data_IF_635104094389
#
_entry.id   IF_635104094389
#
_cell.length_a   1.000
_cell.length_b   1.000
_cell.length_c   1.000
_cell.angle_alpha   90.00
_cell.angle_beta   90.00
_cell.angle_gamma   90.00
#
_symmetry.space_group_name_H-M   'P 1'
#
loop_
_entity.id
_entity.type
_entity.pdbx_description
1 polymer ?
#
# COMPACT_ATOMS: atom_id res chain seq x y z
N UNK A 1 -1.01 2.58 10.59
CA UNK A 1 0.19 2.26 11.30
C UNK A 1 1.59 3.79 11.33
N UNK A 2 1.10 4.19 10.27
CA UNK A 2 1.92 5.51 9.64
C UNK A 2 1.21 6.82 11.13
N UNK A 3 -0.79 6.43 10.74
CA UNK A 3 -1.11 7.78 12.51
C UNK A 3 -0.63 7.22 13.29
N UNK A 4 -0.29 5.81 13.83
CA UNK A 4 -0.05 6.02 15.02
C UNK A 4 1.05 6.10 15.42
N UNK A 5 1.90 5.76 14.42
CA UNK A 5 3.72 6.51 14.77
C UNK A 5 3.85 7.56 14.71
N UNK A 6 2.76 8.43 14.15
CA UNK A 6 2.94 10.11 13.80
C UNK A 6 2.71 10.94 14.88
N UNK A 7 1.40 9.76 16.38
CA UNK A 7 1.46 10.94 17.07
C UNK A 7 2.26 10.86 18.27
N UNK A 8 2.23 11.97 18.60
CA UNK A 8 2.94 12.19 19.67
C UNK A 8 1.74 12.64 21.07
N UNK A 9 1.79 11.22 21.41
CA UNK A 9 0.36 11.07 22.65
C UNK A 9 1.01 11.32 23.80
N UNK A 10 0.53 11.65 25.17
CA UNK A 10 0.56 11.54 26.30
C UNK A 10 0.26 10.23 26.96
N UNK A 11 1.43 9.79 27.75
CA UNK A 11 1.44 8.01 28.71
C UNK A 11 0.42 7.52 28.45
N UNK A 12 -0.69 8.26 28.81
CA UNK A 12 -2.31 7.27 29.33
C UNK A 12 -2.92 6.62 28.61
N UNK A 13 -2.43 7.85 26.80
CA UNK A 13 -3.06 6.74 25.79
C UNK A 13 -1.99 5.43 25.20
N UNK A 14 -0.71 5.71 25.32
CA UNK A 14 -0.06 4.89 24.54
C UNK A 14 -0.18 3.18 24.83
N UNK A 15 -1.02 3.06 25.76
CA UNK A 15 -1.43 1.46 26.48
C UNK A 15 -2.61 1.35 25.52
N UNK A 16 -3.73 2.24 24.70
CA UNK A 16 -4.80 1.50 23.97
C UNK A 16 -3.85 1.81 22.62
N UNK A 17 -3.26 2.35 22.15
CA UNK A 17 -2.17 3.07 20.88
C UNK A 17 -0.93 1.81 21.19
N UNK A 18 -0.57 0.47 21.95
CA UNK A 18 0.38 -0.43 21.47
C UNK A 18 -1.08 -1.69 21.10
N UNK A 19 -1.80 -1.61 21.70
CA UNK A 19 -3.04 -3.30 21.65
C UNK A 19 -3.55 -3.00 19.94
N UNK A 20 -3.75 -1.68 19.66
CA UNK A 20 -3.89 -0.79 18.67
C UNK A 20 -3.13 -1.38 17.23
N UNK A 21 -1.37 -0.50 17.89
CA UNK A 21 -0.18 -1.19 17.24
C UNK A 21 -0.29 -2.89 16.64
N UNK A 22 -0.16 -3.44 17.76
CA UNK A 22 -0.23 -4.59 17.98
C UNK A 22 -1.08 -5.72 17.10
N UNK A 23 -2.27 -5.24 16.90
CA UNK A 23 -3.60 -5.72 16.02
C UNK A 23 -3.09 -5.47 14.63
N UNK A 24 -2.35 -3.94 14.17
CA UNK A 24 -2.36 -3.95 13.18
C UNK A 24 -1.34 -4.32 12.55
N UNK A 25 -0.50 -5.07 13.36
CA UNK A 25 1.12 -5.63 13.21
C UNK A 25 0.52 -7.46 12.46
N UNK A 26 -0.57 -7.36 13.42
CA UNK A 26 -1.41 -9.24 13.25
C UNK A 26 -2.34 -9.12 11.79
N UNK A 27 -3.26 -7.73 11.71
CA UNK A 27 -4.02 -7.78 10.79
C UNK A 27 -3.33 -7.52 9.68
N UNK A 28 -2.00 -6.84 9.23
CA UNK A 28 -1.28 -6.64 8.26
C UNK A 28 -0.58 -7.36 8.21
N UNK A 29 0.28 -8.50 8.60
CA UNK A 29 0.89 -9.96 8.29
C UNK A 29 -0.32 -11.06 7.72
N UNK A 30 -1.56 -11.09 8.38
CA UNK A 30 -2.76 -12.11 7.92
C UNK A 30 -2.76 -11.62 6.35
N UNK A 31 -3.12 -10.12 6.25
CA UNK A 31 -3.36 -9.61 5.13
C UNK A 31 -2.52 -9.92 4.01
N UNK A 32 -1.51 -10.18 4.46
CA UNK A 32 -0.28 -10.69 3.59
C UNK A 32 1.15 -10.99 4.06
N UNK A 33 2.03 -11.89 4.22
CA UNK A 33 3.18 -12.21 4.68
C UNK A 33 4.30 -11.09 5.21
N UNK A 34 3.80 -10.09 3.09
CA UNK A 34 4.68 -8.66 2.98
C UNK A 34 4.59 -7.97 4.77
N UNK A 35 3.36 -8.12 5.16
CA UNK A 35 3.50 -7.29 6.10
C UNK A 35 4.58 -7.11 7.69
N UNK A 36 4.81 -8.54 7.43
CA UNK A 36 6.75 -8.02 8.49
C UNK A 36 7.29 -7.23 8.00
N UNK A 37 7.39 -6.59 6.62
CA UNK A 37 7.94 -5.46 7.07
C UNK A 37 7.94 -4.59 7.31
N UNK A 38 6.22 -4.52 8.21
CA UNK A 38 5.99 -3.42 9.25
C UNK A 38 6.34 -3.68 10.55
N UNK A 39 6.94 -4.64 10.84
CA UNK A 39 7.67 -5.50 12.34
C UNK A 39 9.42 -4.33 12.30
N UNK A 40 9.65 -4.35 10.96
CA UNK A 40 11.14 -3.67 11.18
C UNK A 40 11.34 -1.97 11.28
N UNK A 41 9.58 -1.49 10.75
CA UNK A 41 9.51 0.13 10.95
C UNK A 41 9.35 -0.28 12.81
N UNK A 42 8.59 -0.72 13.28
CA UNK A 42 8.62 -0.54 15.04
C UNK A 42 9.60 -0.97 15.72
N UNK A 43 10.29 -1.17 15.16
CA UNK A 43 11.41 -1.39 15.54
C UNK A 43 12.72 -0.68 15.40
N UNK A 44 12.75 0.02 14.47
CA UNK A 44 13.19 1.22 13.98
C UNK A 44 12.83 2.44 14.87
N UNK A 45 11.21 2.42 15.07
CA UNK A 45 10.64 3.31 16.51
C UNK A 45 11.11 3.23 17.86
N UNK A 46 11.15 1.88 18.21
CA UNK A 46 11.48 1.35 19.40
C UNK A 46 13.40 1.65 19.71
N UNK A 47 14.09 1.49 18.64
CA UNK A 47 15.60 2.12 19.02
C UNK A 47 15.84 3.17 19.20
N UNK A 48 15.14 4.33 18.32
CA UNK A 48 14.61 5.65 18.25
C UNK A 48 14.96 5.81 19.91
N UNK A 49 13.43 5.43 20.18
CA UNK A 49 12.76 6.02 21.50
C UNK A 49 14.23 5.35 22.52
N UNK A 50 14.25 4.27 22.39
CA UNK A 50 15.91 3.65 23.69
C UNK A 50 16.85 4.80 23.40
N UNK A 51 17.20 5.48 22.33
CA UNK A 51 18.38 6.41 22.06
C UNK A 51 18.10 7.79 22.61
N UNK A 52 16.83 8.24 22.76
CA UNK A 52 16.07 9.13 23.50
C UNK A 52 15.91 9.38 25.07
N UNK A 53 16.45 7.92 25.50
CA UNK A 53 15.86 7.91 26.73
C UNK A 53 14.59 7.40 27.29
N UNK A 54 13.61 7.22 26.40
CA UNK A 54 12.19 7.10 26.68
C UNK A 54 11.61 5.81 26.73
N UNK A 55 12.04 4.85 27.85
CA UNK A 55 12.35 3.86 28.12
C UNK A 55 10.83 3.54 28.18
N UNK A 56 9.62 4.38 28.49
CA UNK A 56 8.41 3.85 28.86
C UNK A 56 7.57 3.59 27.64
N UNK A 57 8.28 4.77 26.77
CA UNK A 57 7.33 4.36 25.15
C UNK A 57 8.26 3.05 24.65
N UNK A 58 9.25 3.09 24.76
CA UNK A 58 10.48 1.98 24.26
C UNK A 58 9.61 0.62 24.29
N UNK A 59 9.42 0.22 25.70
CA UNK A 59 8.76 -0.75 26.41
C UNK A 59 7.66 -1.21 25.62
N UNK A 60 6.64 0.01 25.32
CA UNK A 60 5.44 -0.26 24.53
C UNK A 60 5.78 -0.93 23.18
N UNK A 61 6.53 -0.45 22.45
CA UNK A 61 6.86 -0.97 20.85
C UNK A 61 7.57 -2.24 21.06
N UNK A 62 8.56 -2.99 22.17
CA UNK A 62 8.69 -3.88 22.34
C UNK A 62 7.72 -4.87 22.89
N UNK A 63 7.20 -4.89 23.53
CA UNK A 63 5.34 -5.72 24.05
C UNK A 63 4.97 -6.02 22.41
N UNK A 64 4.59 -4.50 21.66
CA UNK A 64 3.80 -5.20 20.69
C UNK A 64 4.78 -5.98 19.62
N UNK A 65 6.02 -5.29 19.38
CA UNK A 65 6.74 -6.90 18.43
C UNK A 65 6.39 -7.86 19.02
N UNK A 66 7.09 -8.01 20.07
CA UNK A 66 6.57 -9.52 20.74
C UNK A 66 5.39 -10.39 20.66
N UNK A 67 4.42 -9.36 21.34
CA UNK A 67 2.94 -10.43 20.90
C UNK A 67 2.55 -10.53 19.59
N UNK A 68 3.22 -9.34 18.74
CA UNK A 68 3.09 -9.59 16.92
C UNK A 68 3.93 -10.66 16.36
N UNK A 69 5.44 -11.17 16.97
CA UNK A 69 6.25 -12.18 16.61
C UNK A 69 5.40 -13.36 16.82
N UNK A 70 5.41 -13.25 18.30
CA UNK A 70 4.71 -14.30 18.86
C UNK A 70 3.56 -15.09 18.19
N UNK A 71 2.99 -14.57 17.84
CA UNK A 71 1.68 -14.66 16.55
C UNK A 71 1.96 -15.18 15.17
N UNK A 72 3.22 -14.70 14.61
CA UNK A 72 3.79 -15.12 13.10
C UNK A 72 4.46 -16.08 13.73
N UNK A 73 5.06 -16.47 14.45
CA UNK A 73 5.84 -17.41 14.89
C UNK A 73 4.81 -18.87 15.16
N UNK A 74 3.75 -18.84 15.73
CA UNK A 74 3.19 -19.46 15.90
C UNK A 74 2.32 -19.58 14.59
N UNK A 75 1.70 -18.70 13.89
CA UNK A 75 1.39 -18.68 12.57
C UNK A 75 1.74 -19.98 11.76
N UNK A 76 3.11 -19.75 11.16
CA UNK A 76 4.36 -20.27 10.54
C UNK A 76 3.92 -21.55 11.12
N UNK A 77 4.61 -22.25 12.35
CA UNK A 77 4.50 -23.37 13.41
C UNK A 77 3.28 -24.16 12.53
N UNK A 78 2.48 -23.50 12.80
CA UNK A 78 0.75 -24.43 12.59
C UNK A 78 0.78 -24.13 11.34
N UNK A 79 1.42 -23.70 10.36
CA UNK A 79 1.15 -24.05 8.58
C UNK A 79 2.27 -24.87 8.31
N UNK A 80 3.42 -25.15 9.01
CA UNK A 80 4.54 -26.03 8.99
C UNK A 80 3.49 -27.26 9.38
N UNK A 81 2.98 -27.78 10.24
CA UNK A 81 2.95 -28.73 10.76
C UNK A 81 1.39 -29.25 9.98
N UNK A 82 0.25 -28.62 9.00
CA UNK A 82 -0.69 -28.95 8.46
C UNK A 82 -0.02 -29.19 6.89
N UNK A 83 0.65 -28.27 6.55
CA UNK A 83 1.45 -28.34 5.43
C UNK A 83 2.29 -28.91 4.93
N UNK A 84 3.29 -29.02 5.75
CA UNK A 84 4.90 -29.10 5.42
C UNK A 84 5.76 -28.04 4.90
N UNK A 85 5.13 -26.39 4.91
CA UNK A 85 5.65 -25.62 4.20
C UNK A 85 5.30 -24.14 5.28
N UNK A 86 5.81 -23.55 5.51
CA UNK A 86 5.79 -22.65 6.35
C UNK A 86 5.02 -21.35 5.84
N UNK A 87 4.82 -21.28 4.61
CA UNK A 87 3.82 -20.01 4.11
C UNK A 87 2.83 -21.08 3.32
N UNK A 88 2.12 -22.10 3.93
CA UNK A 88 1.15 -23.53 3.73
C UNK A 88 1.15 -23.80 2.09
N UNK A 89 2.27 -23.43 1.57
CA UNK A 89 2.89 -24.19 -0.17
C UNK A 89 4.00 -23.61 -0.60
N UNK A 90 4.13 -24.71 -1.14
CA UNK A 90 5.69 -24.61 -1.76
C UNK A 90 5.79 -23.44 -3.10
N UNK A 91 5.72 -22.20 -2.45
CA UNK A 91 5.96 -21.08 -3.40
C UNK A 91 7.03 -20.91 -4.30
N UNK A 92 7.85 -21.64 -4.56
CA UNK A 92 9.15 -21.61 -5.68
C UNK A 92 7.72 -21.29 -6.86
N UNK A 93 7.96 -20.50 -6.93
CA UNK A 93 7.94 -20.23 -8.46
C UNK A 93 9.39 -20.17 -9.72
N UNK A 94 8.77 -20.93 -11.00
CA UNK A 94 9.87 -21.08 -11.27
C UNK A 94 10.87 -19.73 -11.73
N UNK A 95 11.87 -20.09 -12.27
CA UNK A 95 12.97 -19.43 -12.82
C UNK A 95 13.18 -17.96 -12.48
N UNK A 96 14.69 -17.66 -12.16
CA UNK A 96 15.29 -16.32 -12.09
C UNK A 96 14.76 -15.56 -13.44
N UNK A 97 14.17 -14.94 -13.50
CA UNK A 97 13.57 -13.89 -14.51
C UNK A 97 14.40 -13.04 -14.51
N UNK A 98 14.97 -12.66 -16.17
CA UNK A 98 15.63 -11.74 -16.87
C UNK A 98 15.48 -10.19 -16.31
N UNK A 99 17.20 -9.44 -16.05
CA UNK A 99 16.52 -8.42 -15.47
C UNK A 99 15.45 -7.63 -16.36
N UNK A 100 15.47 -7.64 -17.33
CA UNK A 100 14.31 -6.78 -18.23
C UNK A 100 13.45 -7.31 -18.42
N UNK A 101 12.94 -8.65 -17.87
CA UNK A 101 11.61 -8.86 -17.60
C UNK A 101 11.20 -8.49 -16.02
N UNK A 102 11.77 -8.75 -14.94
CA UNK A 102 11.63 -7.89 -14.15
C UNK A 102 11.50 -6.48 -14.03
N UNK A 103 12.53 -5.31 -14.58
CA UNK A 103 11.91 -4.42 -15.34
C UNK A 103 10.60 -3.64 -15.31
N UNK A 104 10.29 -4.34 -16.57
CA UNK A 104 9.15 -4.82 -17.16
C UNK A 104 8.20 -5.13 -16.46
N UNK A 105 7.92 -6.25 -15.82
CA UNK A 105 6.72 -6.64 -15.05
C UNK A 105 6.52 -5.42 -13.65
N UNK A 106 7.94 -4.44 -13.15
CA UNK A 106 7.61 -3.59 -12.25
C UNK A 106 7.06 -2.13 -13.09
N UNK A 107 7.65 -1.86 -14.10
CA UNK A 107 6.98 -0.76 -14.96
C UNK A 107 5.36 -0.97 -15.01
N UNK A 108 5.35 -1.90 -15.34
CA UNK A 108 4.19 -2.61 -15.75
C UNK A 108 3.04 -2.52 -14.31
N UNK A 109 3.49 -3.09 -13.16
CA UNK A 109 2.52 -3.33 -12.02
C UNK A 109 2.36 -1.97 -11.15
N UNK A 110 3.48 -0.90 -11.33
CA UNK A 110 3.51 0.40 -10.81
C UNK A 110 2.32 1.22 -11.73
N UNK A 111 2.69 0.95 -12.84
CA UNK A 111 1.62 1.92 -14.42
C UNK A 111 -0.03 1.22 -13.91
N UNK A 112 -0.20 -0.51 -13.19
CA UNK A 112 -1.26 -0.72 -13.15
C UNK A 112 -1.75 -0.01 -11.43
N UNK A 113 -1.06 -0.27 -10.63
CA UNK A 113 -1.06 0.59 -9.43
C UNK A 113 -1.63 1.24 -9.52
N UNK A 114 -0.49 2.50 -9.73
CA UNK A 114 -0.86 4.20 -9.99
C UNK A 114 -1.73 4.41 -10.57
N UNK A 115 -2.49 3.50 -11.74
CA UNK A 115 -3.78 3.85 -12.28
C UNK A 115 -5.01 3.47 -11.52
N UNK A 116 -4.89 2.63 -10.54
CA UNK A 116 -6.20 2.06 -9.86
C UNK A 116 -6.65 0.98 -10.97
N UNK A 117 -5.89 0.14 -11.44
CA UNK A 117 -6.55 -0.83 -12.72
C UNK A 117 -6.24 -2.39 -12.64
N UNK A 118 -7.21 -2.48 -12.74
CA UNK A 118 -7.00 -4.29 -12.31
C UNK A 118 -5.87 -4.89 -13.91
N UNK A 119 -5.15 -5.41 -13.17
CA UNK A 119 -4.83 -6.30 -14.16
C UNK A 119 -4.63 -6.02 -15.93
N UNK A 120 -3.89 -4.58 -16.00
CA UNK A 120 -4.24 -4.47 -17.16
C UNK A 120 -3.23 -5.22 -18.01
N UNK A 121 -2.87 -5.94 -18.46
CA UNK A 121 -2.37 -6.83 -19.73
C UNK A 121 -2.56 -6.12 -20.96
N UNK A 122 -1.47 -5.68 -21.45
CA UNK A 122 -1.41 -4.79 -22.64
C UNK A 122 -1.33 -5.83 -24.38
N UNK A 123 -1.85 -6.61 -24.13
CA UNK A 123 -2.39 -7.90 -25.08
C UNK A 123 -3.65 -7.49 -25.62
N UNK A 124 -3.80 -7.04 -26.79
CA UNK A 124 -4.71 -7.12 -27.44
C UNK A 124 -5.93 -6.46 -27.53
N UNK A 125 -6.50 -5.22 -26.42
CA UNK A 125 -7.58 -4.23 -26.75
C UNK A 125 -7.36 -3.08 -26.51
N UNK A 126 -7.57 -2.42 -26.90
CA UNK A 126 -7.24 -1.08 -26.66
C UNK A 126 -8.50 -0.58 -25.93
N UNK A 127 -8.13 -0.74 -24.43
CA UNK A 127 -9.33 0.14 -23.46
C UNK A 127 -9.29 0.94 -23.44
N UNK A 128 -10.26 2.13 -24.25
CA UNK A 128 -10.69 3.73 -24.22
C UNK A 128 -10.76 3.98 -22.87
N UNK A 129 -10.81 3.17 -22.31
CA UNK A 129 -10.78 3.65 -20.75
C UNK A 129 -9.82 3.98 -19.50
N UNK A 130 -9.03 2.93 -19.85
CA UNK A 130 -7.65 2.63 -19.72
C UNK A 130 -6.74 4.33 -20.09
N UNK A 131 -7.12 4.41 -21.59
CA UNK A 131 -6.67 6.02 -22.12
C UNK A 131 -7.04 6.84 -21.35
N UNK A 132 -8.76 6.89 -21.08
CA UNK A 132 -9.15 8.32 -19.90
C UNK A 132 -8.64 8.48 -18.91
N UNK A 133 -8.18 7.05 -18.13
CA UNK A 133 -7.84 7.24 -16.96
C UNK A 133 -6.64 7.99 -16.63
N UNK A 134 -5.73 7.09 -17.61
CA UNK A 134 -4.29 7.99 -18.10
C UNK A 134 -4.34 9.33 -18.15
N UNK A 135 -4.61 9.19 -19.21
CA UNK A 135 -5.34 11.31 -19.64
C UNK A 135 -5.45 11.92 -18.28
N UNK A 136 -6.70 11.56 -17.46
CA UNK A 136 -7.47 12.17 -16.32
C UNK A 136 -6.50 12.44 -15.17
N UNK A 137 -5.48 11.18 -14.98
CA UNK A 137 -4.39 10.99 -14.46
C UNK A 137 -3.15 11.87 -14.42
N UNK A 138 -2.74 11.81 -15.77
CA UNK A 138 -1.90 13.09 -16.37
C UNK A 138 -2.32 14.40 -16.02
N UNK A 139 -3.33 14.72 -16.72
CA UNK A 139 -4.38 16.04 -16.18
C UNK A 139 -4.66 16.65 -14.99
N UNK A 140 -4.40 15.59 -13.97
CA UNK A 140 -4.49 15.98 -12.45
C UNK A 140 -2.73 16.09 -11.99
N UNK A 141 -2.12 15.44 -12.10
CA UNK A 141 -0.90 15.72 -12.15
C UNK A 141 -0.38 16.76 -13.04
N UNK A 142 -0.30 17.35 -14.11
CA UNK A 142 -0.36 18.82 -14.28
C UNK A 142 -0.57 19.67 -14.23
N UNK A 143 -1.75 19.77 -13.59
CA UNK A 143 -2.31 21.09 -12.73
C UNK A 143 -1.81 20.76 -11.42
N UNK A 144 -1.49 19.48 -10.66
CA UNK A 144 -1.03 19.84 -9.32
C UNK A 144 0.26 20.39 -9.77
N UNK A 145 1.36 20.11 -10.70
CA UNK A 145 2.41 20.64 -11.30
C UNK A 145 2.66 22.32 -11.25
N UNK A 146 1.75 22.56 -11.91
CA UNK A 146 1.43 23.82 -11.93
C UNK A 146 1.45 24.62 -11.02
N UNK A 147 0.60 23.59 -9.69
CA UNK A 147 0.04 24.84 -8.72
C UNK A 147 1.59 24.12 -7.35
N UNK A 148 2.47 24.17 -7.92
CA UNK A 148 3.50 23.62 -7.06
C UNK A 148 4.12 23.74 -5.74
N UNK A 149 4.16 25.62 -5.57
CA UNK A 149 4.27 26.03 -4.51
C UNK A 149 3.47 25.56 -3.38
N UNK A 150 1.88 25.78 -3.56
CA UNK A 150 1.15 24.86 -2.42
C UNK A 150 1.49 23.55 -1.96
N UNK A 151 1.99 23.33 -2.95
CA UNK A 151 2.48 21.48 -2.94
C UNK A 151 3.54 21.55 -1.76
N UNK A 152 4.60 22.17 -2.41
CA UNK A 152 6.17 21.97 -1.71
C UNK A 152 5.63 22.25 -0.15
N UNK A 153 4.70 23.40 0.50
CA UNK A 153 4.38 23.28 1.85
C UNK A 153 3.80 22.02 2.54
N UNK A 154 2.69 21.59 1.70
CA UNK A 154 1.82 20.72 1.93
C UNK A 154 2.91 19.48 2.46
N UNK A 155 4.30 18.92 1.65
CA UNK A 155 4.86 17.84 1.53
C UNK A 155 5.97 18.12 2.57
N UNK A 156 6.31 19.35 3.29
CA UNK A 156 7.21 19.22 4.25
C UNK A 156 5.98 18.94 5.84
N UNK A 157 4.74 18.56 5.28
CA UNK A 157 4.41 18.09 7.08
C UNK A 157 4.71 16.73 7.10
N UNK A 158 5.15 16.50 8.46
CA UNK A 158 5.67 15.31 9.17
C UNK A 158 4.86 14.21 8.27
N UNK A 159 3.81 14.24 8.59
CA UNK A 159 2.80 12.81 8.36
C UNK A 159 3.05 12.38 6.73
N UNK A 160 2.64 13.52 6.03
CA UNK A 160 3.19 13.23 4.70
C UNK A 160 4.03 12.66 4.48
N UNK A 161 5.45 12.88 5.08
CA UNK A 161 6.40 12.59 4.92
C UNK A 161 6.71 11.47 5.47
N UNK A 162 6.46 10.83 6.34
CA UNK A 162 5.98 9.34 7.03
C UNK A 162 5.33 8.20 6.20
N UNK A 163 4.09 9.18 5.71
CA UNK A 163 3.39 8.24 4.60
C UNK A 163 4.34 7.62 3.68
N UNK A 164 4.65 8.75 3.20
CA UNK A 164 5.53 8.62 1.57
C UNK A 164 7.05 7.96 1.87
N UNK A 165 7.45 8.42 3.42
CA UNK A 165 8.83 6.84 3.39
C UNK A 165 8.43 5.68 3.87
N UNK A 166 7.19 5.71 4.43
CA UNK A 166 6.44 4.40 4.28
C UNK A 166 6.67 3.61 3.10
N UNK A 167 5.70 3.96 2.17
CA UNK A 167 5.92 3.89 0.70
C UNK A 167 7.08 3.08 -0.04
N UNK A 168 7.63 4.19 -0.15
CA UNK A 168 9.04 4.01 -0.70
C UNK A 168 10.15 2.79 -0.02
N UNK A 169 9.70 3.16 1.27
CA UNK A 169 10.75 1.86 2.15
C UNK A 169 9.99 0.31 0.93
N UNK A 170 8.73 0.67 1.74
CA UNK A 170 8.21 -0.88 1.23
C UNK A 170 8.34 -1.28 -0.06
N UNK A 171 8.26 -0.46 -1.29
CA UNK A 171 8.48 -0.94 -2.65
C UNK A 171 9.76 -1.15 -2.84
N UNK A 172 11.11 -0.32 -2.08
CA UNK A 172 12.01 -0.68 -2.43
C UNK A 172 12.47 -2.12 -1.74
N UNK A 173 12.31 -2.07 -0.76
CA UNK A 173 12.43 -3.44 -0.08
C UNK A 173 11.74 -4.77 -0.85
N UNK A 174 10.28 -4.43 -0.91
CA UNK A 174 9.76 -5.46 -1.64
C UNK A 174 10.31 -5.85 -3.05
N UNK A 175 10.90 -4.92 -4.10
CA UNK A 175 12.35 -4.74 -4.75
C UNK A 175 12.94 -6.08 -4.71
N UNK A 176 14.16 -5.43 -3.61
CA UNK A 176 15.18 -6.13 -2.99
C UNK A 176 14.49 -8.14 -2.98
N UNK A 177 13.56 -8.21 -1.88
CA UNK A 177 13.14 -9.38 -1.38
C UNK A 177 12.24 -9.93 -2.49
N UNK A 178 11.68 -9.74 -3.42
CA UNK A 178 11.90 -10.49 -4.85
C UNK A 178 12.50 -10.67 -5.89
N UNK A 179 13.82 -9.94 -6.01
CA UNK A 179 15.14 -10.07 -6.31
C UNK A 179 15.78 -11.23 -5.96
N UNK A 180 15.96 -11.13 -4.53
CA UNK A 180 16.74 -12.57 -3.62
C UNK A 180 15.87 -13.79 -3.79
N UNK A 181 14.21 -13.58 -3.69
CA UNK A 181 13.31 -14.87 -3.54
C UNK A 181 12.91 -14.60 -4.63
N UNK A 182 12.33 -14.98 -5.43
CA UNK A 182 11.23 -15.10 -6.50
C UNK A 182 9.85 -15.43 -6.00
N UNK A 183 9.01 -14.99 -5.64
CA UNK A 183 7.53 -14.66 -5.12
C UNK A 183 6.48 -13.99 -6.32
N UNK A 184 5.45 -14.09 -6.52
CA UNK A 184 4.32 -13.18 -6.79
C UNK A 184 4.80 -12.50 -7.57
N UNK A 185 4.11 -11.94 -8.70
CA UNK A 185 4.44 -10.91 -9.78
C UNK A 185 4.07 -9.82 -9.33
N UNK A 186 4.36 -8.02 -10.21
CA UNK A 186 4.22 -7.46 -9.28
C UNK A 186 2.81 -7.03 -9.67
N UNK A 187 1.93 -7.10 -9.12
CA UNK A 187 0.18 -7.07 -8.86
C UNK A 187 -0.24 -6.14 -7.83
N UNK A 188 -1.48 -5.90 -8.00
CA UNK A 188 -2.17 -4.99 -7.04
C UNK A 188 -2.16 -5.17 -5.50
N UNK A 189 -2.27 -6.64 -5.23
CA UNK A 189 -1.75 -7.26 -3.99
C UNK A 189 -0.64 -6.91 -2.97
N UNK A 190 0.38 -7.16 -3.81
CA UNK A 190 2.11 -6.69 -3.60
C UNK A 190 1.87 -5.11 -3.82
N UNK A 191 1.81 -4.27 -4.33
CA UNK A 191 2.07 -2.76 -4.70
C UNK A 191 1.07 -2.07 -3.85
N UNK A 192 -0.13 -2.70 -3.47
CA UNK A 192 -1.20 -1.75 -2.32
C UNK A 192 -0.40 -0.82 -1.14
N UNK A 193 0.62 -1.74 -0.70
CA UNK A 193 1.00 -1.06 0.72
C UNK A 193 2.17 -0.27 0.25
N UNK A 194 2.58 -0.45 -0.76
CA UNK A 194 3.31 1.32 -1.87
C UNK A 194 2.37 2.57 -1.82
N UNK A 195 0.95 1.66 -2.81
CA UNK A 195 0.17 2.96 -3.68
C UNK A 195 -0.71 3.48 -2.74
N UNK A 196 -1.09 2.64 -1.54
CA UNK A 196 -2.42 3.68 -0.67
C UNK A 196 -1.63 4.32 0.31
N UNK A 197 -0.40 4.58 0.38
CA UNK A 197 -0.24 5.71 1.54
C UNK A 197 0.48 6.78 0.91
N UNK A 198 0.58 6.36 -0.60
CA UNK A 198 0.92 7.58 -1.31
C UNK A 198 -0.65 8.71 -1.84
N UNK A 199 -1.35 7.74 -1.80
CA UNK A 199 -2.78 8.16 -2.08
C UNK A 199 -3.10 9.27 -1.09
N UNK A 200 -3.51 8.25 0.28
CA UNK A 200 -3.38 8.84 1.68
C UNK A 200 -2.54 10.20 1.77
N UNK A 201 -1.73 10.34 1.73
CA UNK A 201 -0.34 11.18 2.04
C UNK A 201 -0.77 12.60 0.94
N UNK A 202 -0.77 12.32 0.14
CA UNK A 202 -1.27 13.31 -1.80
C UNK A 202 -2.63 13.44 -1.09
N UNK A 203 -3.50 12.92 -1.22
CA UNK A 203 -5.06 13.49 -0.52
C UNK A 203 -5.04 14.48 0.88
N UNK A 204 -4.10 13.50 1.88
CA UNK A 204 -3.95 14.62 2.84
C UNK A 204 -3.28 15.77 2.85
N UNK A 205 -2.25 15.73 2.07
CA UNK A 205 -1.36 16.92 1.38
C UNK A 205 -2.81 18.33 0.74
N UNK A 206 -3.60 17.75 0.04
CA UNK A 206 -4.40 17.96 -0.64
C UNK A 206 -5.79 18.98 0.06
N UNK A 207 -5.99 18.69 0.93
CA UNK A 207 -7.56 18.21 2.19
C UNK A 207 -7.23 19.16 3.03
N UNK A 208 -6.21 20.39 3.38
CA UNK A 208 -5.48 21.14 4.01
C UNK A 208 -6.97 22.24 4.52
N UNK A 209 -6.41 22.88 5.19
CA UNK A 209 -7.79 24.30 5.72
C UNK A 209 -7.11 25.41 4.88
N UNK A 210 -6.01 25.68 4.62
CA UNK A 210 -4.99 26.59 3.48
C UNK A 210 -5.69 26.38 2.03
N UNK A 211 -5.65 24.76 1.71
CA UNK A 211 -5.68 24.28 0.50
C UNK A 211 -7.16 24.46 0.32
N UNK A 212 -8.40 25.03 1.02
CA UNK A 212 -9.62 24.71 0.96
C UNK A 212 -10.14 24.62 -0.57
N UNK A 213 -9.86 26.08 -0.91
CA UNK A 213 -10.47 26.49 -2.27
C UNK A 213 -10.10 26.00 -3.57
N UNK A 214 -8.60 24.85 -3.26
CA UNK A 214 -7.66 24.54 -4.20
C UNK A 214 -8.62 22.56 -4.02
N UNK A 215 -8.71 22.56 -3.04
CA UNK A 215 -9.40 20.84 -2.78
C UNK A 215 -10.87 21.09 -3.14
N UNK A 216 -11.61 22.01 -3.31
CA UNK A 216 -12.81 22.01 -4.09
C UNK A 216 -12.82 22.11 -5.52
N UNK A 217 -11.45 22.74 -6.10
CA UNK A 217 -11.07 22.81 -7.51
C UNK A 217 -10.85 20.97 -7.91
N UNK A 218 -9.88 20.42 -7.10
CA UNK A 218 -9.53 19.35 -7.55
C UNK A 218 -10.58 18.16 -7.02
N UNK A 219 -11.48 18.84 -6.13
CA UNK A 219 -12.04 17.27 -5.75
C UNK A 219 -13.24 16.64 -6.86
N UNK A 220 -13.94 17.43 -7.94
CA UNK A 220 -14.54 16.56 -9.16
C UNK A 220 -13.70 16.09 -9.70
N UNK A 221 -12.21 15.93 -9.99
CA UNK A 221 -11.14 15.40 -10.73
C UNK A 221 -10.68 13.88 -9.99
N UNK A 222 -11.04 14.36 -8.61
CA UNK A 222 -10.18 12.94 -8.16
C UNK A 222 -11.64 11.87 -8.01
N UNK A 223 -12.91 12.93 -7.95
CA UNK A 223 -14.28 11.91 -7.72
C UNK A 223 -14.36 10.97 -9.44
N UNK A 224 -14.02 12.02 -10.76
CA UNK A 224 -14.07 11.18 -11.69
C UNK A 224 -13.13 10.42 -12.09
N UNK A 225 -11.70 10.72 -11.85
CA UNK A 225 -10.73 9.72 -11.49
C UNK A 225 -11.13 8.06 -10.94
N UNK A 226 -11.79 8.25 -9.59
CA UNK A 226 -12.15 7.36 -9.14
C UNK A 226 -13.58 6.33 -9.27
N UNK A 227 -14.24 6.97 -10.06
CA UNK A 227 -15.48 6.87 -10.83
C UNK A 227 -14.65 5.92 -11.90
N UNK A 228 -14.19 6.32 -12.57
CA UNK A 228 -13.66 5.55 -14.12
C UNK A 228 -13.19 4.35 -13.64
N UNK A 229 -11.86 4.56 -12.59
CA UNK A 229 -11.31 3.57 -12.21
C UNK A 229 -12.02 2.77 -11.31
N UNK A 230 -13.05 2.68 -10.78
CA UNK A 230 -14.70 1.96 -10.05
C UNK A 230 -14.99 0.96 -11.54
N UNK A 231 -15.43 1.74 -12.67
CA UNK A 231 -15.73 1.23 -13.77
C UNK A 231 -14.77 0.03 -14.57
N UNK A 232 -13.70 0.31 -14.55
CA UNK A 232 -12.44 -0.11 -14.91
C UNK A 232 -11.93 -1.54 -14.21
N UNK A 233 -12.42 -1.52 -12.85
CA UNK A 233 -12.27 -2.78 -11.73
C UNK A 233 -13.46 -3.84 -11.63
N UNK A 234 -14.67 -3.33 -12.47
CA UNK A 234 -16.06 -4.09 -12.36
C UNK A 234 -15.72 -5.32 -13.24
N UNK A 235 -16.39 -6.67 -13.09
CA UNK A 235 -16.48 -7.72 -14.43
C UNK A 235 -17.48 -7.21 -15.20
N UNK A 236 -17.17 -6.49 -16.24
CA UNK A 236 -17.82 -5.57 -17.27
C UNK A 236 -18.81 -6.53 -17.72
N UNK A 237 -18.29 -7.87 -18.23
CA UNK A 237 -19.23 -8.71 -18.85
C UNK A 237 -20.04 -9.49 -18.04
N UNK A 238 -19.97 -9.64 -16.86
CA UNK A 238 -20.98 -9.87 -15.49
C UNK A 238 -22.01 -9.21 -15.78
N UNK A 239 -21.69 -8.30 -15.71
CA UNK A 239 -22.89 -6.91 -15.23
C UNK A 239 -23.59 -6.86 -16.91
N UNK A 240 -22.81 -6.86 -17.93
CA UNK A 240 -23.48 -7.33 -19.12
C UNK A 240 -24.37 -7.74 -19.30
N UNK A 241 -24.27 -9.44 -19.03
CA UNK A 241 -24.47 -10.48 -19.30
C UNK A 241 -26.00 -10.41 -18.09
N UNK A 242 -25.82 -9.91 -17.08
CA UNK A 242 -27.00 -9.59 -16.02
C UNK A 242 -28.28 -9.06 -16.96
N UNK A 243 -27.66 -8.13 -17.17
CA UNK A 243 -28.71 -6.55 -17.58
C UNK A 243 -29.36 -7.46 -19.01
N UNK A 244 -28.75 -7.58 -19.67
CA UNK A 244 -29.33 -8.40 -20.80
C UNK A 244 -29.72 -9.47 -20.78
N UNK A 245 -30.15 -9.85 -19.44
CA UNK A 245 -31.22 -11.41 -19.63
C UNK A 245 -30.34 -12.81 -20.03
N UNK A 246 -29.19 -12.10 -20.27
CA UNK A 246 -28.56 -13.61 -20.79
C UNK A 246 -28.17 -14.45 -19.63
N UNK A 247 -28.73 -15.70 -19.37
CA UNK A 247 -28.98 -16.80 -18.69
C UNK A 247 -27.35 -17.28 -19.07
N UNK A 248 -26.60 -17.59 -17.80
CA UNK A 248 -24.89 -17.92 -17.54
C UNK A 248 -25.29 -19.59 -18.34
N UNK A 249 -24.91 -19.39 -19.63
CA UNK A 249 -24.40 -21.17 -19.73
C UNK A 249 -23.37 -20.96 -19.28
N UNK A 250 -22.71 -22.13 -18.11
CA UNK A 250 -21.53 -22.52 -17.57
C UNK A 250 -21.03 -23.07 -18.66
#
# INVERSE_FOLDING_TARGET
>A
MAFLLAKDSPERQDARLFLKLSLALIALFMLRYAGLIYFFFVFLFFMRYILQKHYAKAGHYFVAMLVGSAFVLGYFYLNKLHTGYYTGMNRIYPEKESWLAYGFYLVTGLANELSLARNYFYRGYTDWLYGGLMALQGGLFWYLYRERQLLSDCFKRREVRVRLGMAFFYLAFTMVLRKIQPFDPFNYRILAPFSTPIYVGLMAAVATAESKTYFRKIKPWVLAFMLVSLLMNLPKQFLLNILLGGTGSQ
#
